data_IF_005583810765
#
_entry.id   IF_005583810765
#
_cell.length_a   1.000
_cell.length_b   1.000
_cell.length_c   1.000
_cell.angle_alpha   90.00
_cell.angle_beta   90.00
_cell.angle_gamma   90.00
#
_symmetry.space_group_name_H-M   'P 1'
#
loop_
_entity.id
_entity.type
_entity.pdbx_description
1 polymer ?
#
# COMPACT_ATOMS: atom_id res chain seq x y z
N UNK A 1 10.11 42.13 12.65
CA UNK A 1 8.78 41.54 12.53
C UNK A 1 8.59 40.91 11.39
N UNK A 2 8.52 39.78 10.75
CA UNK A 2 7.80 39.12 9.35
C UNK A 2 6.62 39.44 9.75
N UNK A 3 6.06 39.31 8.51
CA UNK A 3 4.43 39.41 8.52
C UNK A 3 3.86 38.05 8.00
N UNK A 4 3.00 37.55 7.65
CA UNK A 4 2.07 35.73 6.93
C UNK A 4 2.46 35.13 8.30
N UNK A 5 1.39 35.34 9.02
CA UNK A 5 0.53 34.27 9.47
C UNK A 5 -0.44 34.01 8.67
N UNK A 6 -0.67 32.54 8.04
CA UNK A 6 -1.97 32.23 6.80
C UNK A 6 -3.08 31.38 8.20
N UNK A 7 -4.30 31.82 7.55
CA UNK A 7 -5.00 31.70 8.54
C UNK A 7 -5.04 30.57 8.23
N UNK A 8 -5.36 29.11 8.93
CA UNK A 8 -6.35 27.82 8.60
C UNK A 8 -7.80 28.31 8.80
N UNK A 9 -8.35 27.50 7.57
CA UNK A 9 -9.35 27.26 7.62
C UNK A 9 -10.19 25.88 7.22
N UNK A 10 -10.97 25.55 8.71
CA UNK A 10 -11.44 24.09 8.70
C UNK A 10 -12.42 23.61 7.93
N UNK A 11 -12.16 23.30 6.76
CA UNK A 11 -13.33 22.70 6.16
C UNK A 11 -13.15 21.46 5.26
N UNK A 12 -14.22 20.20 5.10
CA UNK A 12 -14.26 19.03 5.85
C UNK A 12 -14.23 18.47 4.23
N UNK A 13 -12.73 18.10 4.17
CA UNK A 13 -12.79 16.92 3.33
C UNK A 13 -10.81 16.48 3.49
N UNK A 14 -10.66 15.91 4.30
CA UNK A 14 -9.19 15.80 5.52
C UNK A 14 -7.74 15.09 4.24
N UNK A 15 -7.70 15.80 3.13
CA UNK A 15 -6.31 15.88 2.49
C UNK A 15 -5.52 16.75 2.33
N UNK A 16 -4.33 17.24 3.50
CA UNK A 16 -4.03 17.89 3.55
C UNK A 16 -3.44 18.43 1.98
N UNK A 17 -4.14 19.56 1.23
CA UNK A 17 -3.57 19.55 0.08
C UNK A 17 -2.52 20.57 0.24
N UNK A 18 -1.61 20.33 -0.32
CA UNK A 18 0.04 21.39 -0.13
C UNK A 18 -0.29 21.51 -1.80
N UNK A 19 -1.32 22.47 -2.28
CA UNK A 19 -1.17 22.80 -3.39
C UNK A 19 -0.07 23.53 -4.35
N UNK A 20 1.15 23.24 -4.72
CA UNK A 20 2.10 23.96 -5.40
C UNK A 20 1.13 24.32 -6.81
N UNK A 21 1.13 25.58 -7.23
CA UNK A 21 0.39 26.13 -7.99
C UNK A 21 1.05 25.48 -9.80
N UNK A 22 0.37 24.88 -10.19
CA UNK A 22 1.36 24.39 -11.35
C UNK A 22 2.39 25.42 -12.07
N UNK A 23 3.44 24.79 -11.91
CA UNK A 23 4.14 25.86 -12.92
C UNK A 23 3.92 26.15 -14.36
N UNK A 24 3.21 27.52 -14.82
CA UNK A 24 3.22 27.65 -15.90
C UNK A 24 4.57 28.51 -15.67
N UNK A 25 5.18 27.68 -17.13
CA UNK A 25 6.92 27.97 -17.59
C UNK A 25 7.84 27.86 -16.71
N UNK A 26 8.50 27.00 -16.20
CA UNK A 26 10.22 26.92 -17.20
C UNK A 26 10.42 25.46 -16.98
N UNK A 27 10.23 24.20 -17.07
CA UNK A 27 11.03 23.16 -17.67
C UNK A 27 9.92 22.34 -18.71
N UNK A 28 10.16 22.53 -19.85
CA UNK A 28 9.27 22.04 -20.99
C UNK A 28 9.58 20.22 -20.63
N UNK A 29 8.49 19.40 -20.32
CA UNK A 29 8.21 18.51 -19.89
C UNK A 29 9.18 17.43 -21.40
N UNK A 30 10.02 16.36 -21.39
CA UNK A 30 10.79 15.96 -22.28
C UNK A 30 9.38 15.40 -22.99
N UNK A 31 9.03 15.37 -24.18
CA UNK A 31 8.08 15.09 -24.84
C UNK A 31 7.84 13.07 -25.11
N UNK A 32 9.55 12.75 -24.88
CA UNK A 32 9.24 11.26 -25.28
C UNK A 32 9.13 10.65 -23.93
N UNK A 33 9.16 11.06 -22.79
CA UNK A 33 8.77 10.38 -21.32
C UNK A 33 7.67 11.07 -20.51
N UNK A 34 6.81 10.90 -21.64
CA UNK A 34 5.27 12.04 -20.85
C UNK A 34 4.42 10.92 -21.39
N UNK A 35 3.44 10.32 -20.82
CA UNK A 35 2.51 9.27 -20.77
C UNK A 35 1.38 10.38 -21.32
N UNK A 36 0.59 9.58 -22.71
CA UNK A 36 -1.19 10.20 -22.77
C UNK A 36 -2.06 10.69 -21.25
N UNK A 37 -3.22 11.51 -21.58
CA UNK A 37 -3.76 11.21 -20.18
C UNK A 37 -5.02 10.05 -20.10
N UNK A 38 -4.76 9.34 -21.59
CA UNK A 38 -5.30 8.42 -21.75
C UNK A 38 -4.63 6.92 -21.12
N UNK A 39 -3.21 6.83 -21.27
CA UNK A 39 -2.28 5.80 -20.70
C UNK A 39 -2.30 5.84 -19.37
N UNK A 40 -2.34 7.43 -18.71
CA UNK A 40 -2.20 7.49 -17.60
C UNK A 40 -3.52 6.80 -16.74
N UNK A 41 -4.75 7.08 -17.13
CA UNK A 41 -5.85 7.03 -16.61
C UNK A 41 -5.73 5.01 -16.28
N UNK A 42 -5.48 4.28 -17.65
CA UNK A 42 -5.63 2.91 -17.68
C UNK A 42 -4.44 2.38 -16.90
N UNK A 43 -3.30 3.00 -16.57
CA UNK A 43 -2.74 2.70 -15.17
C UNK A 43 -3.44 2.95 -13.93
N UNK A 44 -3.74 3.71 -13.75
CA UNK A 44 -4.58 4.39 -12.77
C UNK A 44 -6.05 3.02 -12.27
N UNK A 45 -6.72 2.71 -13.86
CA UNK A 45 -7.79 1.71 -13.22
C UNK A 45 -7.12 0.75 -13.18
N UNK A 46 -6.09 0.25 -13.19
CA UNK A 46 -5.41 -1.24 -13.07
C UNK A 46 -4.98 -1.33 -10.96
N UNK A 47 -4.94 -0.07 -10.19
CA UNK A 47 -4.68 0.18 -8.77
C UNK A 47 -5.42 0.67 -8.46
N UNK A 48 -5.95 -0.67 -7.20
CA UNK A 48 -7.31 -1.05 -6.52
C UNK A 48 -7.12 0.58 -6.10
N UNK A 49 -8.74 1.36 -5.30
CA UNK A 49 -8.59 2.31 -4.87
C UNK A 49 -7.93 2.63 -3.47
N UNK A 50 -7.73 1.53 -2.43
CA UNK A 50 -7.12 1.20 -1.76
C UNK A 50 -5.97 1.95 -1.44
N UNK A 51 -5.07 1.38 -2.92
CA UNK A 51 -3.61 1.66 -2.86
C UNK A 51 -3.90 2.96 -3.53
N UNK A 52 -4.85 3.32 -4.29
CA UNK A 52 -4.77 5.01 -4.60
C UNK A 52 -4.48 6.07 -3.49
N UNK A 53 -5.56 5.94 -2.59
CA UNK A 53 -5.11 6.86 -0.99
C UNK A 53 -4.49 6.45 -0.87
N UNK A 54 -3.20 5.63 -0.45
CA UNK A 54 -1.69 5.02 0.25
C UNK A 54 -0.61 5.46 -0.46
N UNK A 55 -1.15 5.65 -1.79
CA UNK A 55 0.16 6.65 -2.32
C UNK A 55 -0.50 8.03 -2.34
N UNK A 56 -1.60 8.88 -2.65
CA UNK A 56 -1.83 10.19 -1.65
C UNK A 56 -1.38 10.18 -0.70
N UNK A 57 -1.51 9.60 0.51
CA UNK A 57 -1.44 9.93 1.77
C UNK A 57 0.38 9.84 2.14
N UNK A 58 1.16 9.00 1.04
CA UNK A 58 2.24 8.83 1.58
C UNK A 58 2.78 9.61 0.57
N UNK A 59 2.37 10.94 -0.37
CA UNK A 59 3.10 11.28 -1.16
C UNK A 59 2.75 13.17 -0.20
N UNK A 60 1.38 12.99 0.40
CA UNK A 60 0.81 14.42 1.05
C UNK A 60 1.91 14.65 2.43
N UNK A 61 2.52 13.39 2.90
CA UNK A 61 3.68 13.12 4.14
C UNK A 61 5.11 13.52 3.53
N UNK A 62 5.40 13.26 2.19
CA UNK A 62 6.45 14.21 1.82
C UNK A 62 6.42 15.36 1.77
N UNK A 63 5.36 16.01 1.13
CA UNK A 63 5.12 17.57 1.21
C UNK A 63 5.21 18.18 2.43
N UNK A 64 4.36 17.80 3.22
CA UNK A 64 4.39 18.31 4.79
C UNK A 64 5.64 18.47 4.98
N UNK A 65 6.46 17.34 5.44
CA UNK A 65 7.81 17.14 5.60
C UNK A 65 8.55 17.98 4.95
N UNK A 66 8.65 18.07 3.62
CA UNK A 66 9.11 19.64 2.72
C UNK A 66 9.23 21.11 3.09
N UNK A 67 7.68 21.07 3.37
CA UNK A 67 7.53 22.36 4.14
C UNK A 67 7.69 22.43 5.50
N UNK A 68 8.08 21.46 6.77
CA UNK A 68 8.52 21.16 7.67
C UNK A 68 9.99 21.94 7.42
N UNK A 69 10.86 20.85 6.29
CA UNK A 69 12.28 21.70 6.54
C UNK A 69 12.26 22.76 5.20
N UNK A 70 11.22 23.62 5.26
CA UNK A 70 11.37 25.07 4.66
C UNK A 70 12.15 24.96 2.98
N UNK A 71 11.53 23.85 2.24
CA UNK A 71 12.45 23.33 1.54
C UNK A 71 11.20 24.60 0.54
N UNK A 72 11.95 25.14 -0.92
CA UNK A 72 11.37 25.61 -2.13
C UNK A 72 10.64 24.21 -3.75
N UNK A 73 10.04 25.14 -4.21
CA UNK A 73 9.35 24.20 -5.11
C UNK A 73 10.14 23.72 -5.60
N UNK A 74 11.41 24.12 -6.32
CA UNK A 74 12.61 23.70 -7.02
C UNK A 74 12.97 22.67 -6.59
N UNK A 75 13.61 23.13 -4.78
CA UNK A 75 13.57 21.97 -4.33
C UNK A 75 12.96 20.36 -4.03
N UNK A 76 11.60 20.35 -3.99
CA UNK A 76 10.88 19.21 -3.62
C UNK A 76 10.26 18.69 -5.39
N UNK A 77 10.92 19.41 -6.20
CA UNK A 77 10.17 18.68 -7.78
C UNK A 77 11.10 19.37 -8.97
N UNK A 78 11.94 18.33 -9.18
CA UNK A 78 12.19 16.98 -8.79
C UNK A 78 13.66 16.98 -7.48
N UNK A 79 13.01 16.13 -6.67
CA UNK A 79 13.90 16.44 -5.17
C UNK A 79 15.42 15.76 -5.58
N UNK A 80 15.96 16.66 -5.11
CA UNK A 80 17.68 16.39 -4.90
C UNK A 80 18.04 14.85 -4.59
N UNK A 81 19.23 14.27 -4.25
CA UNK A 81 19.70 13.35 -4.24
C UNK A 81 19.55 13.83 -2.29
N UNK A 82 19.71 14.81 -2.15
CA UNK A 82 20.09 15.51 -0.68
C UNK A 82 19.05 15.46 0.29
N UNK A 83 17.95 15.85 -0.91
CA UNK A 83 16.52 16.06 -0.39
C UNK A 83 15.99 14.83 -0.35
N UNK A 84 16.13 13.89 -0.96
CA UNK A 84 15.59 12.09 -0.61
C UNK A 84 16.26 11.76 0.35
N UNK A 85 17.63 11.96 0.75
CA UNK A 85 18.42 11.53 2.26
C UNK A 85 18.31 11.74 3.24
N UNK A 86 17.76 12.94 3.25
CA UNK A 86 16.91 13.51 4.61
C UNK A 86 15.59 13.25 4.69
N UNK A 87 15.05 13.25 3.96
CA UNK A 87 13.78 12.84 3.64
C UNK A 87 13.63 11.08 4.36
N UNK A 88 14.36 10.41 3.58
CA UNK A 88 14.77 9.08 4.21
C UNK A 88 14.96 8.61 5.45
N UNK A 89 16.32 9.69 6.31
CA UNK A 89 16.40 9.68 7.36
C UNK A 89 15.68 10.33 8.21
N UNK A 90 14.94 10.88 8.37
CA UNK A 90 13.84 11.27 9.11
C UNK A 90 13.02 10.26 9.72
N UNK A 91 13.43 9.07 8.94
CA UNK A 91 12.48 7.78 9.63
C UNK A 91 13.36 6.99 10.58
N UNK A 92 14.35 7.18 10.58
CA UNK A 92 15.57 6.26 11.38
C UNK A 92 14.68 6.08 12.47
N UNK A 93 15.72 4.45 12.99
CA UNK A 93 14.73 4.52 14.59
C UNK A 93 13.29 4.79 14.96
N UNK A 94 12.29 4.99 13.66
CA UNK A 94 11.11 5.29 14.18
C UNK A 94 10.31 4.28 13.29
N UNK A 95 10.74 3.95 12.02
CA UNK A 95 9.79 2.80 10.65
C UNK A 95 11.05 1.99 10.46
N UNK A 96 9.97 1.05 9.98
CA UNK A 96 11.08 -0.46 9.54
C UNK A 96 11.83 0.27 7.97
N UNK A 97 12.65 -0.27 7.78
CA UNK A 97 13.46 0.24 6.02
C UNK A 97 12.52 0.07 5.33
N UNK A 98 11.84 -1.58 5.02
CA UNK A 98 10.58 -1.78 4.25
C UNK A 98 9.81 -0.62 3.81
N UNK A 99 8.82 0.28 5.48
CA UNK A 99 8.14 1.00 4.98
C UNK A 99 8.77 2.27 4.69
N UNK A 100 9.92 2.81 5.01
CA UNK A 100 10.52 3.59 4.14
C UNK A 100 10.52 3.87 2.99
N UNK A 101 11.18 2.49 2.15
CA UNK A 101 11.11 1.88 0.90
C UNK A 101 10.03 2.60 0.16
N UNK A 102 9.14 2.25 0.54
CA UNK A 102 7.48 2.03 0.34
C UNK A 102 6.90 3.42 -0.16
N UNK A 103 7.07 4.74 0.93
CA UNK A 103 7.42 5.78 0.60
C UNK A 103 7.72 6.71 -0.59
N UNK A 104 9.04 6.22 0.11
CA UNK A 104 10.18 6.36 -0.97
C UNK A 104 9.70 6.40 -2.84
N UNK A 105 9.25 4.79 -2.78
CA UNK A 105 8.62 4.84 -4.23
C UNK A 105 7.83 5.23 -4.53
N UNK A 106 6.48 5.76 -3.69
CA UNK A 106 5.75 6.20 -4.18
C UNK A 106 5.63 8.16 -4.47
N UNK A 107 7.07 8.65 -3.75
CA UNK A 107 7.49 10.12 -4.49
C UNK A 107 8.19 9.66 -5.76
N UNK A 108 9.10 8.56 -5.77
CA UNK A 108 9.08 8.52 -6.80
C UNK A 108 8.42 8.17 -7.91
N UNK A 109 7.13 7.93 -8.01
CA UNK A 109 6.14 7.39 -8.71
C UNK A 109 5.71 8.73 -8.87
N UNK A 110 5.12 9.55 -7.97
CA UNK A 110 4.68 10.82 -7.69
C UNK A 110 5.62 11.83 -8.73
N UNK A 111 6.89 11.63 -9.24
CA UNK A 111 7.69 12.52 -9.65
C UNK A 111 7.82 11.90 -11.34
N UNK A 112 8.14 10.77 -11.48
CA UNK A 112 7.85 10.26 -12.52
C UNK A 112 6.90 10.72 -13.14
N UNK A 113 5.32 10.64 -12.80
CA UNK A 113 4.20 10.78 -13.48
C UNK A 113 4.39 12.36 -14.19
N UNK A 114 5.12 13.23 -13.60
CA UNK A 114 5.29 14.56 -14.12
C UNK A 114 6.42 14.38 -15.03
N UNK A 115 6.50 13.71 -15.80
CA UNK A 115 8.01 13.31 -16.67
C UNK A 115 9.13 13.71 -16.23
N UNK A 116 9.19 14.15 -14.47
CA UNK A 116 10.47 14.32 -14.43
C UNK A 116 11.34 13.40 -13.71
N UNK A 117 12.92 13.46 -14.03
CA UNK A 117 13.75 12.77 -13.83
C UNK A 117 13.93 12.52 -12.20
N UNK A 118 14.06 11.56 -11.87
CA UNK A 118 14.76 10.71 -10.30
C UNK A 118 15.47 10.62 -10.13
N UNK A 119 16.57 11.45 -9.25
CA UNK A 119 17.89 12.09 -8.91
C UNK A 119 18.18 10.73 -7.83
N UNK A 120 17.59 9.62 -7.52
CA UNK A 120 17.88 8.65 -6.46
C UNK A 120 19.65 7.97 -7.02
N UNK A 121 20.70 8.09 -6.45
CA UNK A 121 21.99 7.40 -6.66
C UNK A 121 22.14 6.46 -5.59
N UNK A 122 23.76 6.20 -5.33
CA UNK A 122 24.23 5.53 -4.01
C UNK A 122 23.87 6.05 -2.76
N UNK A 123 24.27 7.64 -2.92
CA UNK A 123 23.70 8.02 -1.21
C UNK A 123 22.03 7.43 -0.97
N UNK A 124 21.42 7.95 -1.26
CA UNK A 124 19.97 7.44 -1.17
C UNK A 124 20.13 5.79 -0.63
N UNK A 125 20.81 5.14 -1.49
CA UNK A 125 20.87 3.62 -1.10
C UNK A 125 21.21 3.52 0.08
N UNK A 126 22.83 3.83 0.58
CA UNK A 126 23.35 4.24 1.62
C UNK A 126 22.88 3.94 3.08
N UNK A 127 21.86 5.66 3.05
CA UNK A 127 20.82 5.79 4.41
C UNK A 127 19.86 4.77 4.49
N UNK A 128 19.01 4.28 3.14
CA UNK A 128 18.01 3.29 2.66
C UNK A 128 18.31 2.15 3.62
N UNK A 129 19.49 1.32 3.96
CA UNK A 129 20.37 0.39 4.27
C UNK A 129 20.47 0.94 6.18
N UNK A 130 21.32 2.09 6.06
CA UNK A 130 21.66 2.69 7.47
C UNK A 130 20.17 2.91 8.20
N UNK A 131 19.15 2.88 7.48
CA UNK A 131 17.60 3.06 8.39
C UNK A 131 16.81 1.76 8.51
N UNK A 132 16.92 0.87 7.45
CA UNK A 132 16.89 -0.61 7.86
C UNK A 132 18.22 -1.17 8.96
N UNK A 133 18.77 -0.98 9.06
CA UNK A 133 19.73 -1.45 10.69
C UNK A 133 19.63 -0.45 11.34
N UNK A 134 19.01 0.38 11.77
CA UNK A 134 18.46 1.17 12.64
C UNK A 134 17.13 1.04 12.78
N UNK A 135 16.19 0.39 12.74
CA UNK A 135 15.01 -0.03 12.36
C UNK A 135 14.92 -0.02 14.10
N UNK A 136 13.64 0.28 14.64
CA UNK A 136 13.14 -0.23 15.88
C UNK A 136 13.02 -1.64 16.32
N UNK A 137 13.30 -2.31 17.40
CA UNK A 137 13.42 -3.86 17.91
C UNK A 137 12.10 -3.85 17.53
N UNK A 138 11.22 -3.31 18.26
CA UNK A 138 9.34 -3.58 17.91
C UNK A 138 8.98 -3.72 16.26
N UNK A 139 9.55 -3.59 15.71
CA UNK A 139 9.50 -3.26 14.53
C UNK A 139 9.71 -4.66 13.89
N UNK A 140 10.35 -5.51 14.11
CA UNK A 140 10.63 -7.17 14.31
C UNK A 140 9.91 -8.20 14.46
N UNK A 141 8.86 -8.65 13.91
CA UNK A 141 8.10 -9.64 14.58
C UNK A 141 8.80 -10.47 14.74
N UNK A 142 8.50 -11.60 15.48
CA UNK A 142 9.32 -13.15 15.67
C UNK A 142 7.97 -13.68 14.92
N UNK A 143 9.35 -14.83 14.29
CA UNK A 143 9.08 -15.53 13.27
C UNK A 143 7.56 -16.57 14.11
N UNK A 144 6.57 -16.61 13.33
CA UNK A 144 5.56 -17.13 14.04
C UNK A 144 6.12 -18.53 14.13
N UNK A 145 5.52 -19.39 14.83
CA UNK A 145 5.78 -20.77 15.34
C UNK A 145 5.30 -21.46 14.10
N UNK A 146 5.82 -22.44 13.43
CA UNK A 146 4.84 -23.54 12.85
C UNK A 146 3.72 -23.72 13.50
N UNK A 147 2.78 -24.07 12.26
CA UNK A 147 1.43 -24.54 12.86
C UNK A 147 1.62 -26.04 13.02
N UNK A 148 1.59 -26.83 14.03
CA UNK A 148 1.54 -27.89 14.56
C UNK A 148 0.03 -28.62 14.66
N UNK A 149 0.53 -29.93 14.22
CA UNK A 149 -0.89 -30.73 14.18
C UNK A 149 -1.59 -30.54 15.87
N UNK A 150 -1.36 -30.48 16.95
CA UNK A 150 -2.36 -30.45 18.13
C UNK A 150 -3.06 -29.30 17.67
N UNK A 151 -2.82 -27.88 17.55
CA UNK A 151 -3.05 -26.86 17.41
C UNK A 151 -4.63 -26.62 16.21
N UNK A 152 -4.58 -27.83 15.78
CA UNK A 152 -5.83 -27.81 14.11
C UNK A 152 -6.18 -29.12 14.88
N UNK A 153 -6.12 -30.01 15.95
CA UNK A 153 -6.68 -30.65 16.04
C UNK A 153 -7.66 -30.12 17.54
N UNK A 154 -6.63 -29.28 17.80
CA UNK A 154 -8.08 -28.22 18.95
C UNK A 154 -8.86 -27.44 18.40
N UNK A 155 -8.47 -27.18 17.16
CA UNK A 155 -9.78 -25.98 16.15
C UNK A 155 -10.41 -27.25 15.74
N UNK A 156 -10.45 -28.71 15.75
CA UNK A 156 -11.59 -29.33 15.32
C UNK A 156 -12.60 -29.75 16.36
N UNK A 157 -11.72 -30.19 17.62
CA UNK A 157 -12.55 -30.61 18.33
C UNK A 157 -13.42 -29.46 19.64
N UNK A 158 -12.80 -28.25 19.38
CA UNK A 158 -13.45 -26.96 19.29
C UNK A 158 -14.19 -26.15 18.81
N UNK A 159 -14.82 -26.44 18.03
CA UNK A 159 -14.76 -25.99 16.53
C UNK A 159 -16.23 -25.04 16.70
N UNK A 160 -16.51 -24.06 17.23
CA UNK A 160 -17.45 -22.64 17.07
C UNK A 160 -17.38 -22.32 15.85
N UNK A 161 -18.48 -21.46 14.86
CA UNK A 161 -18.32 -20.91 13.25
C UNK A 161 -17.22 -20.43 13.33
N UNK A 162 -16.39 -19.62 14.34
CA UNK A 162 -15.42 -18.77 13.65
C UNK A 162 -14.09 -19.65 13.44
N UNK A 163 -14.00 -20.66 14.05
CA UNK A 163 -13.06 -21.62 13.76
C UNK A 163 -12.73 -22.34 12.63
N UNK A 164 -14.22 -23.06 12.20
CA UNK A 164 -14.70 -23.44 10.58
C UNK A 164 -13.41 -22.51 9.72
N UNK A 165 -13.72 -21.02 9.66
CA UNK A 165 -13.55 -19.85 8.42
C UNK A 165 -11.80 -19.96 9.15
N UNK A 166 -11.30 -20.16 10.11
CA UNK A 166 -9.64 -20.47 10.44
C UNK A 166 -9.23 -21.84 9.81
N UNK A 167 -10.27 -22.87 9.87
CA UNK A 167 -9.70 -23.97 9.42
C UNK A 167 -9.66 -23.57 7.71
N UNK A 168 -10.39 -23.61 7.40
CA UNK A 168 -10.70 -23.23 5.65
C UNK A 168 -9.55 -21.85 5.20
N UNK A 169 -9.15 -21.38 6.12
CA UNK A 169 -7.92 -20.18 5.66
C UNK A 169 -6.67 -21.48 5.76
N UNK A 170 -6.73 -22.37 6.79
CA UNK A 170 -5.46 -22.86 7.13
C UNK A 170 -4.78 -23.82 6.09
N UNK A 171 -6.25 -24.72 5.65
CA UNK A 171 -6.34 -26.09 4.63
C UNK A 171 -6.02 -25.31 3.41
N UNK A 172 -6.92 -24.81 2.82
CA UNK A 172 -6.83 -24.06 1.47
C UNK A 172 -6.00 -22.94 1.53
N UNK A 173 -4.60 -22.91 2.38
CA UNK A 173 -3.57 -21.97 2.03
C UNK A 173 -4.23 -20.30 1.74
N UNK A 174 -5.48 -20.03 1.86
CA UNK A 174 -6.23 -18.93 1.76
C UNK A 174 -5.90 -17.79 2.95
N UNK A 175 -5.90 -16.60 1.92
CA UNK A 175 -5.97 -15.53 3.11
C UNK A 175 -7.20 -15.16 3.08
N UNK A 176 -7.34 -14.92 4.80
CA UNK A 176 -8.43 -15.19 5.81
C UNK A 176 -9.42 -13.52 4.84
N UNK A 177 -9.00 -11.92 4.32
CA UNK A 177 -9.66 -10.94 3.42
C UNK A 177 -10.10 -11.87 2.37
N UNK A 178 -9.85 -13.09 1.69
CA UNK A 178 -10.68 -13.66 0.00
C UNK A 178 -12.08 -14.55 0.71
N UNK A 179 -11.67 -14.59 2.08
CA UNK A 179 -13.23 -15.37 2.22
C UNK A 179 -14.24 -14.88 3.46
N UNK A 180 -13.57 -14.06 4.16
CA UNK A 180 -14.53 -13.39 5.28
C UNK A 180 -14.33 -11.89 5.08
N UNK A 181 -15.93 -11.41 5.69
CA UNK A 181 -16.24 -10.25 5.40
C UNK A 181 -15.23 -9.42 6.14
N UNK A 182 -15.12 -8.04 5.61
CA UNK A 182 -13.93 -6.96 6.26
C UNK A 182 -14.83 -6.48 7.78
N UNK A 183 -16.11 -6.66 8.01
CA UNK A 183 -16.69 -6.51 8.99
C UNK A 183 -17.10 -7.23 9.64
N UNK A 184 -17.90 -7.60 10.86
CA UNK A 184 -18.91 -8.58 11.37
C UNK A 184 -20.45 -8.12 11.22
N UNK A 185 -20.47 -7.00 10.31
CA UNK A 185 -22.03 -7.02 10.21
C UNK A 185 -22.59 -7.58 8.55
N UNK A 186 -23.46 -8.45 8.77
CA UNK A 186 -23.88 -9.49 7.61
C UNK A 186 -24.22 -8.50 6.58
N UNK A 187 -24.67 -6.47 6.57
CA UNK A 187 -24.43 -6.44 5.44
C UNK A 187 -23.77 -6.41 4.58
N UNK A 188 -22.19 -6.32 5.34
CA UNK A 188 -20.94 -6.07 4.33
C UNK A 188 -20.52 -6.77 3.93
N UNK A 189 -21.48 -8.27 3.63
CA UNK A 189 -20.84 -9.40 2.94
C UNK A 189 -21.67 -9.39 1.57
N UNK A 190 -20.72 -9.35 0.72
CA UNK A 190 -21.21 -9.30 -0.86
C UNK A 190 -20.40 -10.49 -1.94
N UNK A 191 -21.35 -11.33 -2.10
CA UNK A 191 -21.55 -12.67 -2.72
C UNK A 191 -20.90 -12.39 -4.50
N UNK A 192 -20.52 -11.25 -4.60
CA UNK A 192 -20.01 -10.84 -5.74
C UNK A 192 -18.46 -10.61 -5.48
N UNK A 193 -18.08 -10.79 -4.21
CA UNK A 193 -16.59 -10.45 -4.31
C UNK A 193 -16.08 -11.67 -2.88
N UNK A 194 -17.22 -12.36 -2.36
CA UNK A 194 -16.70 -13.59 -1.18
C UNK A 194 -17.28 -14.32 -2.13
N UNK A 195 -16.77 -15.73 -1.87
CA UNK A 195 -17.22 -17.28 -1.85
C UNK A 195 -18.63 -17.40 -1.08
N UNK A 196 -19.41 -17.99 -1.99
CA UNK A 196 -20.91 -18.19 -1.19
C UNK A 196 -21.04 -19.74 -1.05
N UNK A 197 -21.82 -20.68 -0.55
CA UNK A 197 -21.67 -22.13 -0.80
C UNK A 197 -22.10 -22.92 -2.17
N UNK A 198 -22.39 -21.82 -2.52
CA UNK A 198 -22.76 -22.71 -4.58
C UNK A 198 -21.33 -22.15 -5.15
N UNK A 199 -20.54 -21.82 -4.58
CA UNK A 199 -18.99 -21.69 -4.89
C UNK A 199 -17.82 -23.14 -4.72
N UNK A 200 -18.37 -24.02 -3.87
CA UNK A 200 -17.86 -24.90 -3.42
C UNK A 200 -18.54 -26.47 -4.26
N UNK A 201 -17.61 -26.50 -5.22
CA UNK A 201 -17.46 -27.79 -6.12
C UNK A 201 -17.83 -29.21 -5.30
N UNK A 202 -18.64 -29.76 -6.06
CA UNK A 202 -18.51 -31.30 -5.40
C UNK A 202 -16.95 -31.86 -5.34
N UNK A 203 -17.32 -33.00 -4.15
CA UNK A 203 -16.07 -33.50 -3.83
C UNK A 203 -15.37 -34.75 -5.30
N UNK A 204 -14.37 -34.53 -5.53
CA UNK A 204 -13.76 -35.56 -6.33
C UNK A 204 -13.81 -36.98 -5.82
N UNK A 205 -12.81 -38.01 -6.44
CA UNK A 205 -12.67 -39.12 -6.34
C UNK A 205 -11.57 -39.35 -4.92
N UNK A 206 -11.14 -38.38 -5.03
CA UNK A 206 -10.11 -37.81 -3.33
C UNK A 206 -10.53 -37.95 -2.57
N UNK A 207 -12.09 -37.23 -2.40
CA UNK A 207 -12.91 -36.58 -1.57
C UNK A 207 -12.42 -34.77 -1.46
N UNK A 208 -11.61 -34.69 -2.27
CA UNK A 208 -11.39 -33.28 -2.02
C UNK A 208 -12.14 -32.56 -2.65
N UNK A 209 -12.92 -30.91 -2.02
CA UNK A 209 -13.47 -30.14 -3.03
C UNK A 209 -12.63 -28.95 -3.30
N UNK A 210 -13.26 -28.32 -4.70
CA UNK A 210 -12.72 -27.26 -5.45
C UNK A 210 -12.96 -26.15 -4.95
N UNK A 211 -12.76 -24.88 -4.35
CA UNK A 211 -13.78 -23.48 -3.80
C UNK A 211 -13.63 -22.74 -5.05
N UNK A 212 -14.55 -21.92 -5.78
CA UNK A 212 -14.29 -21.11 -6.48
C UNK A 212 -13.97 -19.71 -5.31
N UNK A 213 -13.41 -18.82 -5.55
CA UNK A 213 -13.15 -17.83 -5.39
C UNK A 213 -13.59 -16.48 -6.43
N UNK A 214 -14.70 -15.80 -5.81
CA UNK A 214 -15.07 -14.71 -7.13
C UNK A 214 -13.70 -13.96 -7.53
N UNK A 215 -13.09 -13.03 -6.74
CA UNK A 215 -11.93 -12.40 -6.70
C UNK A 215 -10.83 -12.29 -5.56
N UNK A 216 -9.83 -12.23 -6.20
CA UNK A 216 -8.14 -12.54 -5.83
C UNK A 216 -7.32 -10.86 -5.77
N UNK A 217 -6.10 -10.85 -5.29
CA UNK A 217 -5.48 -10.13 -4.98
C UNK A 217 -4.86 -9.97 -6.14
N UNK A 218 -4.50 -10.44 -7.25
CA UNK A 218 -3.91 -10.84 -8.68
C UNK A 218 -5.15 -10.84 -10.14
N UNK A 219 -6.63 -11.80 -9.36
CA UNK A 219 -7.23 -11.84 -10.76
C UNK A 219 -8.67 -11.08 -9.77
N UNK A 220 -8.66 -10.42 -10.03
CA UNK A 220 -9.64 -9.33 -9.61
C UNK A 220 -10.93 -9.35 -9.96
N UNK A 221 -10.96 -9.49 -11.44
CA UNK A 221 -12.09 -10.12 -12.33
C UNK A 221 -12.81 -11.38 -12.80
N UNK A 222 -11.31 -11.91 -12.86
CA UNK A 222 -11.81 -13.69 -13.39
C UNK A 222 -11.24 -14.55 -12.14
N UNK A 223 -11.11 -14.13 -11.02
CA UNK A 223 -11.60 -15.28 -9.47
C UNK A 223 -10.29 -15.90 -9.98
N UNK A 224 -10.11 -17.44 -8.66
CA UNK A 224 -9.72 -18.37 -8.59
C UNK A 224 -10.08 -19.38 -8.39
N UNK A 225 -9.94 -20.64 -8.59
CA UNK A 225 -9.74 -22.28 -7.74
C UNK A 225 -8.65 -22.15 -7.21
N UNK A 226 -9.46 -22.93 -5.83
CA UNK A 226 -8.33 -23.48 -4.93
C UNK A 226 -8.66 -24.75 -4.59
N UNK A 227 -8.22 -25.68 -4.39
CA UNK A 227 -8.52 -27.35 -4.10
C UNK A 227 -8.39 -27.06 -2.46
#
# INVERSE_FOLDING_TARGET
MPPYRRRFNPNSDNTPCVSFANPVDTLAPNPANTLDQNAQSVIDAAVSQKKKQRKLQYTAEFLIWATDQVLTEEEVLPPSEATLCNYAASFTGKLAGGTTKVKLSTVKGWVQRRGLTWEGGINLRNVLNSVECRAPASSFCEQRPPVKKEHISTLFNELNLSAAASAGCFYGQLRGGKILPPSSNPTDYNPSNLPTVKDLKAANENSDRKLRLPKTKTAQSKGEEVV
#
